data_IF_208002750280
#
_entry.id   IF_208002750280
#
_cell.length_a   1.000
_cell.length_b   1.000
_cell.length_c   1.000
_cell.angle_alpha   90.00
_cell.angle_beta   90.00
_cell.angle_gamma   90.00
#
_symmetry.space_group_name_H-M   'P 1'
#
loop_
_entity.id
_entity.type
_entity.pdbx_description
1 polymer ?
#
# COMPACT_ATOMS: atom_id res chain seq x y z
N UNK A 1 19.80 -19.79 -0.52
CA UNK A 1 18.30 -20.02 -0.27
C UNK A 1 18.15 -20.89 0.73
N UNK A 2 18.04 -20.97 1.81
CA UNK A 2 17.58 -22.17 3.07
C UNK A 2 16.84 -23.54 1.99
N UNK A 3 17.72 -24.84 2.29
CA UNK A 3 16.84 -25.66 1.28
C UNK A 3 15.08 -26.16 1.56
N UNK A 4 14.43 -25.66 2.96
CA UNK A 4 13.22 -25.75 3.12
C UNK A 4 12.18 -24.76 2.35
N UNK A 5 12.88 -23.71 2.16
CA UNK A 5 11.68 -22.48 1.40
C UNK A 5 11.23 -23.01 -0.03
N UNK A 6 12.07 -24.22 -0.67
CA UNK A 6 11.07 -24.55 -2.00
C UNK A 6 9.89 -25.19 -1.67
N UNK A 7 9.87 -25.76 -0.51
CA UNK A 7 8.66 -26.68 0.14
C UNK A 7 7.53 -25.17 0.40
N UNK A 8 7.46 -24.42 0.46
CA UNK A 8 6.71 -23.31 0.56
C UNK A 8 6.30 -22.73 -1.10
N UNK A 9 6.97 -23.06 -2.19
CA UNK A 9 6.03 -22.85 -3.79
C UNK A 9 5.19 -24.19 -4.23
N UNK A 10 4.02 -23.60 -5.00
CA UNK A 10 3.85 -24.47 -5.60
C UNK A 10 4.60 -25.20 -6.85
N UNK A 11 4.24 -27.01 -6.79
CA UNK A 11 5.26 -27.32 -7.28
C UNK A 11 4.60 -27.12 -8.98
N UNK A 12 3.83 -26.40 -10.11
CA UNK A 12 3.53 -25.98 -10.75
C UNK A 12 4.31 -24.30 -11.07
N UNK A 13 4.76 -24.13 -9.97
CA UNK A 13 4.67 -22.31 -10.05
C UNK A 13 5.67 -22.00 -11.53
N UNK A 14 6.44 -23.03 -11.88
CA UNK A 14 7.69 -22.85 -12.61
C UNK A 14 7.35 -23.30 -14.27
N UNK A 15 6.05 -23.96 -14.30
CA UNK A 15 5.50 -24.50 -15.61
C UNK A 15 4.97 -23.69 -16.21
N UNK A 16 4.98 -24.50 -18.01
CA UNK A 16 4.35 -23.62 -18.93
C UNK A 16 3.19 -23.22 -18.94
N UNK A 17 2.14 -21.71 -19.03
CA UNK A 17 1.25 -21.18 -18.44
C UNK A 17 1.30 -21.24 -16.97
N UNK A 18 1.73 -21.32 -15.89
CA UNK A 18 1.92 -21.40 -14.67
C UNK A 18 2.06 -19.67 -14.41
N UNK A 19 2.32 -19.47 -12.96
CA UNK A 19 1.76 -18.21 -12.85
C UNK A 19 3.38 -17.15 -13.16
N UNK A 20 4.23 -17.53 -12.80
CA UNK A 20 6.01 -17.37 -13.11
C UNK A 20 5.71 -16.56 -14.83
N UNK A 21 5.49 -17.96 -15.36
CA UNK A 21 5.08 -17.95 -17.06
C UNK A 21 4.16 -16.61 -17.19
N UNK A 22 2.99 -16.47 -16.84
CA UNK A 22 1.96 -15.68 -16.77
C UNK A 22 1.98 -13.89 -16.97
N UNK A 23 3.24 -14.28 -15.53
CA UNK A 23 3.90 -12.74 -15.37
C UNK A 23 5.16 -12.14 -16.42
N UNK A 24 5.55 -13.36 -16.86
CA UNK A 24 6.99 -13.43 -17.87
C UNK A 24 6.17 -12.64 -19.30
N UNK A 25 4.61 -12.64 -19.21
CA UNK A 25 4.26 -12.43 -20.85
C UNK A 25 4.31 -10.98 -20.84
N UNK A 26 4.77 -10.23 -21.28
CA UNK A 26 5.13 -8.74 -21.14
C UNK A 26 3.64 -8.24 -22.03
N UNK A 27 3.08 -8.95 -22.77
CA UNK A 27 2.05 -8.44 -23.03
C UNK A 27 0.29 -8.55 -22.40
N UNK A 28 0.65 -8.72 -21.35
CA UNK A 28 -0.28 -9.05 -19.89
C UNK A 28 0.00 -7.81 -19.46
N UNK A 29 1.46 -7.59 -18.92
CA UNK A 29 2.00 -6.82 -17.64
C UNK A 29 3.07 -6.54 -18.27
N UNK A 30 2.77 -5.26 -18.54
CA UNK A 30 4.39 -4.37 -19.06
C UNK A 30 5.07 -4.36 -17.99
N UNK A 31 6.40 -4.29 -18.59
CA UNK A 31 7.16 -3.10 -17.55
C UNK A 31 6.57 -2.23 -16.60
N UNK A 32 6.19 -1.25 -17.04
CA UNK A 32 5.92 0.01 -16.28
C UNK A 32 4.49 -0.50 -15.08
N UNK A 33 3.95 -1.22 -15.65
CA UNK A 33 3.18 -1.78 -14.61
C UNK A 33 3.58 -2.61 -13.67
N UNK A 34 4.62 -3.51 -13.76
CA UNK A 34 5.50 -4.13 -12.67
C UNK A 34 6.52 -3.33 -12.13
N UNK A 35 6.29 -2.22 -11.98
CA UNK A 35 7.11 -1.00 -11.28
C UNK A 35 6.32 -0.08 -10.25
N UNK A 36 5.14 -0.11 -10.71
CA UNK A 36 3.98 0.40 -9.64
C UNK A 36 3.55 -0.15 -8.34
N UNK A 37 3.61 0.33 -7.39
CA UNK A 37 3.79 -0.26 -6.13
C UNK A 37 2.31 -0.76 -5.97
N UNK A 38 0.90 -0.35 -6.90
CA UNK A 38 -0.20 -0.86 -6.48
C UNK A 38 -0.28 -1.90 -7.00
N UNK A 39 0.02 -2.79 -8.42
CA UNK A 39 -0.02 -4.04 -8.84
C UNK A 39 -0.01 -5.16 -8.01
N UNK A 40 0.52 -5.19 -6.47
CA UNK A 40 0.34 -6.19 -5.78
C UNK A 40 -1.04 -5.89 -5.38
N UNK A 41 -1.46 -4.72 -4.48
CA UNK A 41 -2.49 -4.06 -4.11
C UNK A 41 -4.13 -4.57 -5.20
N UNK A 42 -3.84 -4.52 -6.22
CA UNK A 42 -4.74 -4.85 -7.72
C UNK A 42 -4.79 -6.05 -7.72
N UNK A 43 -3.73 -7.05 -7.82
CA UNK A 43 -3.26 -8.39 -7.99
C UNK A 43 -4.61 -9.23 -6.24
N UNK A 44 -4.05 -8.49 -5.45
CA UNK A 44 -4.62 -9.16 -3.97
C UNK A 44 -6.32 -8.81 -4.41
N UNK A 45 -6.58 -7.83 -4.56
CA UNK A 45 -8.30 -7.13 -4.70
C UNK A 45 -9.14 -8.26 -5.57
N UNK A 46 -8.37 -8.53 -6.85
CA UNK A 46 -8.97 -9.31 -8.02
C UNK A 46 -8.76 -11.08 -7.38
N UNK A 47 -7.78 -11.21 -6.48
CA UNK A 47 -7.68 -12.49 -5.66
C UNK A 47 -8.81 -13.01 -4.92
N UNK A 48 -9.39 -11.84 -4.25
CA UNK A 48 -10.35 -12.11 -3.27
C UNK A 48 -11.49 -11.92 -3.82
N UNK A 49 -11.89 -11.19 -4.65
CA UNK A 49 -13.23 -10.74 -5.67
C UNK A 49 -13.95 -11.87 -5.27
N UNK A 50 -14.20 -12.99 -5.80
CA UNK A 50 -14.96 -14.15 -5.84
C UNK A 50 -15.21 -14.80 -4.30
N UNK A 51 -14.53 -14.63 -3.35
CA UNK A 51 -14.64 -14.74 -2.37
C UNK A 51 -15.64 -14.06 -1.78
N UNK A 52 -15.26 -12.47 -2.59
CA UNK A 52 -16.19 -11.54 -1.49
C UNK A 52 -17.72 -11.45 -1.98
N UNK A 53 -17.67 -11.64 -3.55
CA UNK A 53 -19.12 -12.00 -4.10
C UNK A 53 -19.99 -13.13 -3.54
N UNK A 54 -19.32 -14.17 -2.91
CA UNK A 54 -19.73 -15.10 -2.15
C UNK A 54 -20.66 -14.52 -0.97
N UNK A 55 -19.50 -14.32 -0.28
CA UNK A 55 -19.74 -13.50 0.83
C UNK A 55 -21.08 -12.39 1.02
N UNK A 56 -20.85 -11.86 -0.02
CA UNK A 56 -22.12 -10.62 -0.54
C UNK A 56 -23.07 -10.89 -0.57
N UNK A 57 -23.58 -12.38 -1.30
CA UNK A 57 -24.25 -13.09 -1.92
C UNK A 57 -25.63 -14.04 -0.45
N UNK A 58 -24.86 -14.12 0.55
CA UNK A 58 -25.14 -14.78 1.57
C UNK A 58 -25.94 -13.88 1.98
N UNK A 59 -27.35 -14.25 2.46
CA UNK A 59 -27.99 -13.78 3.54
C UNK A 59 -28.20 -13.52 4.98
N UNK A 60 -27.79 -12.88 5.87
CA UNK A 60 -27.48 -12.86 7.20
C UNK A 60 -26.20 -12.11 7.76
N UNK A 61 -25.70 -12.59 9.01
CA UNK A 61 -24.60 -12.08 9.28
C UNK A 61 -23.36 -13.03 8.42
N UNK A 62 -22.21 -12.12 8.63
CA UNK A 62 -21.04 -12.54 8.33
C UNK A 62 -20.18 -12.87 9.55
N UNK A 63 -20.17 -14.31 9.26
CA UNK A 63 -18.95 -15.16 10.18
C UNK A 63 -17.53 -14.73 10.84
N UNK A 64 -17.34 -15.07 11.05
CA UNK A 64 -15.47 -14.58 11.71
C UNK A 64 -14.47 -14.08 10.48
N UNK A 65 -14.46 -15.73 9.65
CA UNK A 65 -13.74 -15.66 8.78
C UNK A 65 -14.05 -15.03 7.10
N UNK A 66 -15.27 -14.27 7.22
CA UNK A 66 -15.97 -14.09 6.16
C UNK A 66 -15.23 -12.49 6.24
N UNK A 67 -15.24 -11.53 7.41
CA UNK A 67 -14.90 -10.17 7.61
C UNK A 67 -13.69 -9.44 7.18
N UNK A 68 -12.58 -10.40 6.70
CA UNK A 68 -11.79 -10.02 5.81
C UNK A 68 -12.03 -9.93 4.13
N UNK A 69 -12.48 -10.84 3.66
CA UNK A 69 -13.03 -10.78 2.39
C UNK A 69 -14.00 -9.75 2.40
N UNK A 70 -14.95 -9.15 3.10
CA UNK A 70 -16.09 -8.54 2.47
C UNK A 70 -15.85 -7.14 3.00
N UNK A 71 -14.84 -6.81 4.01
CA UNK A 71 -13.99 -5.51 4.51
C UNK A 71 -13.10 -5.17 3.82
N UNK A 72 -12.34 -5.91 3.37
CA UNK A 72 -10.81 -5.39 2.48
C UNK A 72 -11.17 -4.75 1.30
N UNK A 73 -10.90 -3.50 0.90
CA UNK A 73 -10.73 -2.92 0.29
C UNK A 73 -9.15 -2.06 -0.28
N UNK A 74 -8.44 -2.29 -1.45
CA UNK A 74 -7.49 -1.44 -1.54
C UNK A 74 -7.64 0.16 -2.39
N UNK A 75 -6.78 0.80 -0.80
CA UNK A 75 -6.77 2.03 -0.58
C UNK A 75 -6.22 2.77 -1.98
N UNK A 76 -7.56 3.71 -2.53
CA UNK A 76 -6.76 4.60 -3.90
C UNK A 76 -5.29 5.02 -3.62
N UNK A 77 -4.86 5.05 -4.82
CA UNK A 77 -3.73 5.94 -4.50
C UNK A 77 -3.63 7.74 -4.02
N UNK A 78 -4.21 8.27 -4.59
CA UNK A 78 -4.51 9.69 -3.86
C UNK A 78 -5.11 9.59 -2.55
N UNK A 79 -5.40 8.80 -2.03
CA UNK A 79 -5.91 8.50 -0.30
C UNK A 79 -4.58 8.63 0.57
N UNK A 80 -3.50 7.38 -0.16
CA UNK A 80 -2.59 7.21 0.04
C UNK A 80 -1.60 8.29 0.35
N UNK A 81 -1.70 8.97 -0.51
CA UNK A 81 -0.83 10.28 -1.29
C UNK A 81 -1.33 11.53 -0.49
N UNK A 82 -2.69 11.65 0.09
CA UNK A 82 -2.89 12.40 1.08
C UNK A 82 -2.75 11.78 2.66
N UNK A 83 -2.70 10.80 2.62
CA UNK A 83 -2.36 10.53 4.19
C UNK A 83 -1.58 10.49 4.70
N UNK A 84 0.15 9.85 3.25
CA UNK A 84 1.17 10.42 3.43
C UNK A 84 1.74 11.44 3.28
N UNK A 85 1.88 12.73 2.64
CA UNK A 85 1.96 13.71 2.67
C UNK A 85 1.46 14.72 3.78
N UNK A 86 -0.24 14.32 4.70
CA UNK A 86 -0.38 15.24 5.82
C UNK A 86 0.13 14.31 7.22
N UNK A 87 0.46 13.72 7.19
CA UNK A 87 1.60 12.94 8.39
C UNK A 87 2.76 12.52 8.49
N UNK A 88 3.41 11.83 7.75
CA UNK A 88 5.06 11.87 7.78
C UNK A 88 5.35 13.29 6.85
N UNK A 89 4.88 13.66 6.05
CA UNK A 89 5.17 14.64 5.23
C UNK A 89 5.01 16.20 5.88
N UNK A 90 3.84 16.16 6.36
CA UNK A 90 4.06 17.26 7.52
C UNK A 90 5.38 17.18 8.61
N UNK A 91 5.55 16.13 9.46
CA UNK A 91 6.65 16.11 10.17
C UNK A 91 7.61 16.41 9.61
N UNK A 92 8.01 15.69 8.21
CA UNK A 92 9.33 16.49 7.83
C UNK A 92 9.54 18.33 7.51
N UNK A 93 8.53 18.42 6.82
CA UNK A 93 8.50 19.73 6.40
C UNK A 93 8.63 20.42 7.57
N UNK A 94 8.05 20.14 8.82
CA UNK A 94 7.95 21.06 10.20
C UNK A 94 9.51 21.13 10.79
N UNK A 95 9.91 20.27 10.33
CA UNK A 95 11.43 19.89 10.90
C UNK A 95 12.57 20.46 9.66
N UNK A 96 11.67 20.89 8.59
CA UNK A 96 13.05 21.25 7.36
C UNK A 96 11.77 22.34 6.68
N UNK A 97 11.95 23.34 6.94
CA UNK A 97 11.02 24.95 6.75
C UNK A 97 11.39 25.31 5.61
N UNK A 98 12.87 24.96 5.21
CA UNK A 98 13.77 25.65 3.80
C UNK A 98 13.52 24.74 2.60
N UNK A 99 12.56 23.87 3.14
CA UNK A 99 12.87 22.46 1.75
C UNK A 99 11.67 22.73 0.83
N UNK A 100 12.57 22.24 -0.43
CA UNK A 100 11.33 22.58 -1.11
C UNK A 100 11.22 21.13 -2.10
N UNK A 101 11.00 20.18 -1.33
CA UNK A 101 10.88 19.36 -1.53
C UNK A 101 8.90 18.66 -2.27
N UNK A 102 8.27 19.37 -1.18
CA UNK A 102 6.96 19.38 -1.75
C UNK A 102 6.57 20.03 -3.05
N UNK A 103 7.09 20.96 -3.36
CA UNK A 103 6.77 21.54 -4.88
C UNK A 103 7.64 21.06 -5.56
N UNK A 104 8.72 20.31 -5.22
CA UNK A 104 10.09 19.36 -6.24
C UNK A 104 8.89 18.14 -6.77
N UNK A 105 8.35 17.60 -5.99
CA UNK A 105 7.63 16.44 -6.21
C UNK A 105 6.28 16.43 -6.13
N UNK A 106 5.81 17.72 -6.13
CA UNK A 106 4.55 18.09 -6.51
C UNK A 106 3.39 17.32 -5.48
N UNK A 107 3.40 17.69 -4.41
CA UNK A 107 2.98 17.14 -3.91
C UNK A 107 1.30 17.95 -3.48
N UNK A 108 0.43 17.39 -4.64
CA UNK A 108 -0.91 18.21 -4.57
C UNK A 108 -2.14 17.79 -3.78
N UNK A 109 -2.03 16.79 -2.78
CA UNK A 109 -2.82 16.34 -1.91
C UNK A 109 -2.31 17.00 -0.14
N UNK A 110 -1.14 17.76 -0.38
CA UNK A 110 -0.57 18.39 0.92
C UNK A 110 -1.87 19.39 1.29
N UNK A 111 -2.28 19.84 2.37
CA UNK A 111 -3.49 20.97 3.23
C UNK A 111 -2.51 21.66 3.69
N UNK A 112 -2.19 23.19 3.06
CA UNK A 112 -1.82 23.94 4.03
C UNK A 112 -2.54 24.74 5.57
N UNK A 113 -2.05 24.31 6.31
CA UNK A 113 -2.42 24.49 7.88
C UNK A 113 -3.29 26.46 7.67
N UNK A 114 -4.36 26.74 8.08
CA UNK A 114 -4.67 28.04 8.47
C UNK A 114 -3.64 28.84 9.22
N UNK A 115 -2.90 28.23 9.78
CA UNK A 115 -1.98 28.73 10.78
C UNK A 115 -0.53 27.74 11.12
N UNK A 116 0.26 28.01 11.29
CA UNK A 116 1.70 26.95 11.06
C UNK A 116 1.60 26.08 12.41
N UNK A 117 2.15 25.21 12.40
CA UNK A 117 2.13 24.27 13.68
C UNK A 117 3.16 24.62 14.87
N UNK A 118 2.59 24.94 15.82
CA UNK A 118 3.31 25.66 17.27
C UNK A 118 4.05 24.82 17.59
N UNK A 119 5.33 25.44 18.05
CA UNK A 119 6.26 24.84 18.24
C UNK A 119 6.71 23.81 18.65
N UNK A 120 5.76 23.74 19.98
CA UNK A 120 5.51 22.75 21.00
C UNK A 120 4.62 21.32 20.45
N UNK A 121 4.63 21.86 19.71
CA UNK A 121 3.70 20.25 18.57
C UNK A 121 4.27 19.92 17.58
N UNK A 122 5.42 20.37 17.25
CA UNK A 122 6.27 19.51 16.45
C UNK A 122 7.12 18.26 17.03
N UNK A 123 6.80 17.35 16.32
CA UNK A 123 7.52 16.26 16.37
C UNK A 123 8.66 16.37 16.17
N UNK A 124 9.96 16.64 17.04
CA UNK A 124 11.77 16.56 16.34
C UNK A 124 12.52 15.26 16.19
N UNK A 125 12.85 14.66 15.70
CA UNK A 125 13.69 13.59 15.13
C UNK A 125 15.04 14.26 14.73
N UNK A 126 16.24 13.62 15.47
CA UNK A 126 17.93 13.65 14.57
C UNK A 126 17.93 12.98 13.11
N UNK A 127 17.79 12.09 13.13
CA UNK A 127 18.22 11.68 11.76
C UNK A 127 16.44 10.96 11.58
N UNK A 128 16.16 10.89 9.58
CA UNK A 128 14.75 10.03 9.06
C UNK A 128 14.83 9.02 10.02
N UNK A 129 15.73 8.16 10.30
CA UNK A 129 15.87 6.55 10.69
C UNK A 129 14.86 6.82 12.03
N UNK A 130 15.08 7.79 12.93
CA UNK A 130 14.33 8.13 14.04
C UNK A 130 12.85 8.06 14.22
N UNK A 131 12.35 8.65 13.20
CA UNK A 131 10.63 8.92 12.92
C UNK A 131 10.68 7.35 12.55
N UNK A 132 9.62 6.53 13.30
CA UNK A 132 8.84 5.79 13.71
C UNK A 132 7.19 5.85 13.02
N UNK A 133 7.52 5.08 12.19
CA UNK A 133 5.64 4.66 11.30
C UNK A 133 4.48 3.86 11.02
N UNK A 134 3.95 3.20 11.87
CA UNK A 134 3.04 2.00 11.50
C UNK A 134 1.88 2.84 11.06
N UNK A 135 1.47 1.65 9.91
CA UNK A 135 -0.01 1.54 9.84
C UNK A 135 -0.05 0.36 10.33
N UNK A 136 -2.03 0.32 11.22
CA UNK A 136 -2.17 -0.57 11.50
C UNK A 136 -3.26 -1.17 11.42
N UNK A 137 -3.59 -0.80 9.52
CA UNK A 137 -4.37 -1.36 8.87
C UNK A 137 -3.34 -2.15 7.46
N UNK A 138 -2.16 -2.29 7.20
CA UNK A 138 -0.98 -2.36 6.53
C UNK A 138 -1.73 -3.52 5.04
N UNK A 139 -2.54 -4.08 5.37
CA UNK A 139 -3.42 -5.35 4.41
C UNK A 139 -2.32 -5.75 3.42
N UNK A 140 -2.26 -5.34 1.80
CA UNK A 140 -0.78 -5.16 1.05
C UNK A 140 0.14 -4.72 1.43
N UNK A 141 0.12 -3.82 1.78
CA UNK A 141 1.55 -2.78 2.15
C UNK A 141 1.77 -1.83 1.35
N UNK A 142 0.19 -1.10 0.97
CA UNK A 142 0.19 -0.08 -0.16
C UNK A 142 0.55 0.82 0.63
N UNK A 143 0.38 1.38 1.33
CA UNK A 143 0.39 2.51 2.46
C UNK A 143 1.92 2.40 3.04
#
# INVERSE_FOLDING_TARGET
MEDYTELLLPANILVENGFIDLLNHTEFITDEEFRSPELIGWLYQFYISERKDEVFAKKGKFEADEIPAATQIFTPNWIVKYMVQNTVGRIYLDNNPYTTLAYKEKWQYLVEPAEPTPAKAILHYNELTDLKVADLACGSGHI
#
